data_IF_076914733180
#
_entry.id   IF_076914733180
#
_cell.length_a   1.000
_cell.length_b   1.000
_cell.length_c   1.000
_cell.angle_alpha   90.00
_cell.angle_beta   90.00
_cell.angle_gamma   90.00
#
_symmetry.space_group_name_H-M   'P 1'
#
loop_
_entity.id
_entity.type
_entity.pdbx_description
1 polymer ?
#
# COMPACT_ATOMS: atom_id res chain seq x y z
N UNK A 1 -16.96 25.27 5.35
CA UNK A 1 -16.07 24.63 4.12
C UNK A 1 -15.30 24.49 3.96
N UNK A 2 -14.91 22.96 3.78
CA UNK A 2 -13.70 22.06 3.75
C UNK A 2 -12.40 23.04 2.82
N UNK A 3 -11.59 23.69 3.52
CA UNK A 3 -11.04 24.04 2.32
C UNK A 3 -10.05 23.30 1.69
N UNK A 4 -9.90 23.86 -0.17
CA UNK A 4 -9.96 23.04 -1.02
C UNK A 4 -8.14 22.73 -1.00
N UNK A 5 -8.23 21.34 -1.30
CA UNK A 5 -7.02 20.28 -0.95
C UNK A 5 -5.71 20.75 -2.08
N UNK A 6 -4.76 21.56 -1.58
CA UNK A 6 -3.32 21.96 -2.23
C UNK A 6 -2.33 21.19 -3.19
N UNK A 7 -2.47 20.70 -3.85
CA UNK A 7 -1.46 20.11 -5.03
C UNK A 7 -0.13 20.80 -4.59
N UNK A 8 0.62 19.66 -4.30
CA UNK A 8 2.26 20.03 -4.15
C UNK A 8 3.19 18.92 -4.73
N UNK A 9 4.37 19.33 -5.21
CA UNK A 9 5.48 18.99 -5.84
C UNK A 9 6.47 18.72 -5.28
N UNK A 10 7.33 17.89 -4.36
CA UNK A 10 8.07 17.86 -3.86
C UNK A 10 9.45 17.08 -4.89
N UNK A 11 10.58 17.25 -4.60
CA UNK A 11 11.88 16.44 -5.28
C UNK A 11 12.57 15.45 -4.20
N UNK A 12 11.72 14.46 -3.59
CA UNK A 12 12.28 13.70 -2.19
C UNK A 12 12.83 12.82 -2.63
N UNK A 13 13.77 11.93 -1.79
CA UNK A 13 14.76 10.88 -2.33
C UNK A 13 15.14 10.78 -3.61
N UNK A 14 15.27 11.20 -4.45
CA UNK A 14 16.11 11.59 -5.80
C UNK A 14 14.60 10.98 -6.83
N UNK A 15 13.54 11.41 -6.21
CA UNK A 15 12.33 11.61 -7.28
C UNK A 15 11.22 12.55 -7.17
N UNK A 16 10.16 13.15 -7.86
CA UNK A 16 9.23 13.71 -7.46
C UNK A 16 8.41 12.86 -7.14
N UNK A 17 7.64 13.53 -5.81
CA UNK A 17 6.65 13.24 -4.73
C UNK A 17 5.55 14.56 -5.37
N UNK A 18 4.20 13.64 -5.89
CA UNK A 18 3.06 14.33 -5.74
C UNK A 18 2.13 14.70 -4.95
N UNK A 19 1.80 14.92 -4.18
CA UNK A 19 0.72 15.06 -2.52
C UNK A 19 -0.18 15.88 -2.68
N UNK A 20 -1.18 15.83 -1.57
CA UNK A 20 -2.33 16.85 -1.50
C UNK A 20 -2.01 17.23 -0.26
N UNK A 21 -2.25 18.63 0.30
CA UNK A 21 -2.44 18.75 1.47
C UNK A 21 -4.00 19.52 1.64
N UNK A 22 -4.52 19.43 2.87
CA UNK A 22 -5.91 19.43 3.07
C UNK A 22 -6.35 18.99 4.41
N UNK A 23 -6.90 20.33 5.01
CA UNK A 23 -7.56 20.68 6.57
C UNK A 23 -6.22 21.05 7.52
N UNK A 24 -6.55 21.11 8.73
CA UNK A 24 -5.40 21.76 9.90
C UNK A 24 -5.66 20.65 11.32
N UNK A 25 -4.46 20.80 12.02
CA UNK A 25 -4.81 20.18 13.00
C UNK A 25 -3.66 19.01 13.05
N UNK A 26 -3.43 17.60 13.71
CA UNK A 26 -2.67 16.99 13.73
C UNK A 26 -2.18 16.06 12.51
N UNK A 27 -1.16 15.96 12.28
CA UNK A 27 -0.43 15.55 10.25
C UNK A 27 -0.81 13.95 10.69
N UNK A 28 -1.57 13.45 9.21
CA UNK A 28 -2.28 12.27 8.67
C UNK A 28 -1.09 12.20 7.53
N UNK A 29 -1.21 11.07 7.19
CA UNK A 29 -0.54 10.85 5.87
C UNK A 29 -1.23 9.34 5.85
N UNK A 30 -1.75 9.87 4.42
CA UNK A 30 -2.53 8.82 3.47
C UNK A 30 -1.86 8.15 2.58
N UNK A 31 -1.50 7.10 2.60
CA UNK A 31 -1.03 5.88 1.69
C UNK A 31 -2.19 5.57 0.71
N UNK A 32 -2.00 4.96 -0.54
CA UNK A 32 -2.99 4.17 -1.21
C UNK A 32 -2.43 2.97 -1.48
N UNK A 33 -3.23 1.99 -2.25
CA UNK A 33 -2.95 1.08 -2.54
C UNK A 33 -2.03 1.15 -3.87
N UNK A 34 -1.53 -0.48 -4.50
CA UNK A 34 -1.15 -0.64 -5.48
C UNK A 34 -1.59 -0.03 -6.68
N UNK A 35 -1.13 0.37 -7.50
CA UNK A 35 -2.54 0.58 -8.96
C UNK A 35 -3.52 2.00 -8.68
N UNK A 36 -3.48 2.60 -7.67
CA UNK A 36 -4.29 2.92 -7.03
C UNK A 36 -3.42 4.71 -7.32
N UNK A 37 -4.37 6.10 -7.01
CA UNK A 37 -3.73 6.88 -6.13
C UNK A 37 -4.31 8.21 -5.90
N UNK A 38 -3.79 9.26 -5.19
CA UNK A 38 -4.44 9.92 -4.05
C UNK A 38 -5.95 9.89 -4.21
N UNK A 39 -6.50 10.19 -5.13
CA UNK A 39 -8.01 10.02 -5.71
C UNK A 39 -8.85 9.10 -5.54
N UNK A 40 -8.17 7.75 -5.42
CA UNK A 40 -8.43 6.34 -5.21
C UNK A 40 -9.37 6.22 -3.40
N UNK A 41 -8.17 6.98 -2.50
CA UNK A 41 -7.80 7.37 -1.09
C UNK A 41 -9.13 8.42 -0.89
N UNK A 42 -9.18 9.53 -1.60
CA UNK A 42 -9.95 10.40 -1.16
C UNK A 42 -10.80 10.93 -0.59
N UNK A 43 -11.92 9.69 -0.35
CA UNK A 43 -12.89 9.75 0.52
C UNK A 43 -12.28 9.20 2.29
N UNK A 44 -11.15 8.64 2.40
CA UNK A 44 -10.34 8.79 3.84
C UNK A 44 -10.06 9.63 4.28
N UNK A 45 -9.16 10.88 3.04
CA UNK A 45 -8.37 11.87 3.41
C UNK A 45 -9.68 13.30 3.83
N UNK A 46 -11.38 12.97 3.36
CA UNK A 46 -12.10 13.93 3.71
C UNK A 46 -12.71 13.21 5.26
N UNK A 47 -12.61 12.41 5.44
CA UNK A 47 -13.27 11.50 6.62
C UNK A 47 -11.79 12.14 7.82
N UNK A 48 -10.55 12.18 7.29
CA UNK A 48 -9.73 12.86 8.05
C UNK A 48 -10.31 14.24 8.50
N UNK A 49 -9.96 14.98 7.33
CA UNK A 49 -9.98 16.98 7.14
C UNK A 49 -11.26 16.97 8.30
N UNK A 50 -12.58 16.07 7.98
CA UNK A 50 -13.66 16.37 8.62
C UNK A 50 -13.54 16.00 10.24
N UNK A 51 -12.41 15.02 10.41
CA UNK A 51 -12.42 14.98 12.24
C UNK A 51 -11.00 15.97 13.04
N UNK A 52 -11.03 17.22 12.13
CA UNK A 52 -10.06 18.24 12.14
C UNK A 52 -8.10 17.60 12.15
N UNK A 53 -8.29 16.79 11.55
CA UNK A 53 -6.78 16.54 10.75
C UNK A 53 -6.12 17.42 9.75
N UNK A 54 -4.95 17.98 9.82
CA UNK A 54 -4.31 17.73 8.38
C UNK A 54 -3.43 16.54 7.89
N UNK A 55 -3.79 16.71 6.52
CA UNK A 55 -4.29 15.25 5.56
C UNK A 55 -3.06 15.77 4.93
N UNK A 56 -2.25 14.75 4.56
CA UNK A 56 -0.93 14.68 3.35
C UNK A 56 -1.62 13.03 2.48
N UNK A 57 -2.51 13.44 1.44
CA UNK A 57 -2.36 12.20 0.63
C UNK A 57 -1.52 12.08 -0.55
N UNK A 58 -0.57 11.22 -0.64
CA UNK A 58 0.64 10.50 -1.57
C UNK A 58 -0.19 10.32 -2.86
N UNK A 59 0.50 10.49 -3.70
CA UNK A 59 0.86 9.51 -5.18
C UNK A 59 1.76 8.81 -4.78
N UNK A 60 2.64 7.53 -4.72
CA UNK A 60 3.59 6.78 -4.97
C UNK A 60 4.23 6.62 -5.87
N UNK A 61 5.51 7.09 -6.19
CA UNK A 61 6.49 6.79 -7.49
C UNK A 61 5.93 5.71 -8.52
N UNK A 62 5.34 6.01 -9.67
CA UNK A 62 5.27 5.10 -10.58
C UNK A 62 3.01 4.67 -10.71
N UNK A 63 2.81 6.11 -9.58
CA UNK A 63 1.14 6.28 -10.20
C UNK A 63 0.61 7.45 -9.96
N UNK A 64 -0.21 8.12 -9.81
CA UNK A 64 -1.21 9.02 -10.81
C UNK A 64 -0.25 10.48 -11.19
N UNK A 65 0.52 11.55 -10.29
CA UNK A 65 1.18 12.50 -11.01
C UNK A 65 2.63 12.27 -10.65
N UNK A 66 2.73 11.24 -9.65
CA UNK A 66 4.40 10.82 -9.88
C UNK A 66 5.13 10.17 -10.84
N UNK A 67 6.19 10.28 -11.18
CA UNK A 67 6.66 9.32 -12.13
C UNK A 67 7.22 8.39 -11.56
N UNK A 68 7.58 7.49 -12.41
CA UNK A 68 8.35 5.78 -12.24
C UNK A 68 9.65 6.10 -11.23
N UNK A 69 10.06 5.26 -10.17
CA UNK A 69 11.05 5.07 -9.89
C UNK A 69 12.12 4.83 -10.87
N UNK A 70 13.46 5.41 -11.28
CA UNK A 70 14.15 5.39 -11.83
C UNK A 70 14.95 3.90 -11.65
N UNK A 71 15.02 3.41 -10.50
CA UNK A 71 15.50 1.97 -10.21
C UNK A 71 14.35 1.09 -10.05
N UNK A 72 14.77 -0.30 -9.64
CA UNK A 72 13.71 -1.41 -9.00
C UNK A 72 13.49 -1.01 -7.35
N UNK A 73 12.37 -0.54 -7.17
CA UNK A 73 12.04 -0.59 -5.20
C UNK A 73 11.52 -1.42 -4.82
N UNK A 74 11.67 -1.38 -3.57
CA UNK A 74 10.84 -2.10 -2.81
C UNK A 74 10.43 -1.57 -1.46
N UNK A 75 9.72 -2.27 -0.14
CA UNK A 75 9.51 -1.40 0.70
C UNK A 75 9.83 -0.74 1.08
N UNK A 76 11.33 -0.98 1.02
CA UNK A 76 12.09 0.35 2.20
C UNK A 76 12.28 1.56 1.75
N UNK A 77 12.93 1.45 -0.05
CA UNK A 77 12.27 2.72 -0.52
C UNK A 77 11.67 3.83 -0.96
N UNK A 78 10.05 3.20 -0.49
CA UNK A 78 9.40 3.65 -0.40
C UNK A 78 8.34 4.28 0.71
N UNK A 79 9.30 3.52 1.72
CA UNK A 79 9.22 4.24 3.26
C UNK A 79 10.46 4.92 3.58
N UNK A 80 11.55 5.05 2.90
CA UNK A 80 12.12 6.30 3.11
C UNK A 80 11.91 7.68 2.07
N UNK A 81 11.58 7.15 1.07
CA UNK A 81 10.51 8.28 0.73
C UNK A 81 9.48 9.17 1.37
N UNK A 82 8.40 8.95 1.93
CA UNK A 82 7.60 8.81 3.24
C UNK A 82 8.38 9.83 4.15
N UNK A 83 9.58 8.96 5.17
CA UNK A 83 10.39 9.26 5.84
C UNK A 83 10.91 10.74 5.75
N UNK A 84 11.17 11.37 4.01
CA UNK A 84 12.02 12.14 3.60
C UNK A 84 10.54 13.16 3.37
N UNK A 85 9.26 12.70 3.38
CA UNK A 85 8.19 13.49 3.54
C UNK A 85 7.75 14.33 4.72
N UNK A 86 7.59 13.19 5.42
CA UNK A 86 7.73 13.75 6.87
C UNK A 86 8.64 14.90 7.33
N UNK A 87 9.98 14.83 7.11
CA UNK A 87 10.85 15.42 7.29
C UNK A 87 10.37 16.89 6.88
N UNK A 88 10.47 17.00 5.26
CA UNK A 88 10.39 18.40 4.35
C UNK A 88 9.39 19.00 5.25
N UNK A 89 8.03 18.20 5.50
CA UNK A 89 6.84 18.75 5.93
C UNK A 89 6.72 19.16 7.41
N UNK A 90 7.90 18.78 8.34
CA UNK A 90 8.22 18.80 9.36
C UNK A 90 7.31 18.20 10.73
N UNK A 91 7.13 17.24 9.87
CA UNK A 91 5.84 16.09 10.33
C UNK A 91 6.83 15.18 11.94
N UNK A 92 6.70 15.16 13.04
CA UNK A 92 7.55 14.71 13.79
C UNK A 92 6.76 13.10 13.94
N UNK A 93 5.73 12.92 14.14
CA UNK A 93 4.62 12.19 15.14
C UNK A 93 3.54 12.25 13.77
N UNK A 94 2.80 11.25 12.89
CA UNK A 94 2.15 11.05 12.10
C UNK A 94 1.15 10.21 12.33
N UNK A 95 -0.17 10.56 12.27
CA UNK A 95 -0.90 9.51 12.15
C UNK A 95 -0.93 9.04 10.82
N UNK A 96 -0.12 7.48 10.75
CA UNK A 96 -0.52 6.84 9.82
C UNK A 96 -1.82 6.06 8.59
N UNK A 97 -2.44 6.23 7.66
CA UNK A 97 -3.38 5.71 7.14
C UNK A 97 -2.70 5.10 5.74
N UNK A 98 -2.80 3.57 5.84
CA UNK A 98 -2.22 2.83 4.68
C UNK A 98 -3.34 1.65 4.54
N UNK A 99 -3.69 1.84 2.91
CA UNK A 99 -4.59 0.80 2.09
C UNK A 99 -3.34 -0.24 1.12
N UNK A 100 -3.76 -1.02 1.77
CA UNK A 100 -3.05 -2.06 1.02
C UNK A 100 -1.38 -2.08 0.60
N UNK A 101 -1.04 -1.89 -0.16
CA UNK A 101 0.55 -1.72 -0.86
C UNK A 101 0.78 -0.41 0.30
N UNK A 102 -0.07 0.47 0.89
CA UNK A 102 0.33 1.68 1.76
C UNK A 102 0.16 1.28 2.80
N UNK A 103 -0.07 0.21 3.45
CA UNK A 103 0.14 -0.60 4.53
C UNK A 103 1.20 -1.75 4.84
N UNK A 104 2.31 -1.66 3.70
CA UNK A 104 3.69 -1.97 4.22
C UNK A 104 4.11 -1.01 4.05
N UNK A 105 4.08 -0.15 3.95
CA UNK A 105 4.59 1.07 3.91
C UNK A 105 4.45 2.00 5.52
N UNK A 106 3.48 2.08 5.53
CA UNK A 106 2.96 2.43 7.03
C UNK A 106 3.79 1.35 8.48
N UNK A 107 4.10 -0.05 7.90
CA UNK A 107 4.31 -1.26 8.88
C UNK A 107 5.96 -0.57 8.98
N UNK A 108 6.67 -0.62 8.34
CA UNK A 108 7.96 -0.18 7.96
C UNK A 108 8.19 0.57 8.62
N UNK A 109 7.66 1.83 8.13
CA UNK A 109 7.46 3.50 8.91
C UNK A 109 7.15 3.23 10.19
N UNK A 110 6.43 2.99 10.45
CA UNK A 110 5.88 2.75 12.16
C UNK A 110 6.67 1.92 13.44
N UNK A 111 7.90 0.85 12.23
CA UNK A 111 8.87 -0.12 12.86
C UNK A 111 9.70 0.23 13.92
N UNK A 112 10.29 1.44 13.15
CA UNK A 112 11.42 2.49 13.58
C UNK A 112 11.26 4.08 14.27
N UNK A 113 9.70 4.86 13.34
CA UNK A 113 9.99 5.88 13.39
C UNK A 113 8.66 6.28 14.55
N UNK A 114 8.78 7.62 15.02
CA UNK A 114 7.60 7.99 15.94
C UNK A 114 6.27 7.90 14.97
N UNK A 115 5.09 7.63 15.47
CA UNK A 115 3.95 7.38 15.39
C UNK A 115 3.23 7.90 16.37
N UNK A 116 2.32 8.50 15.85
CA UNK A 116 1.02 8.76 16.62
C UNK A 116 -0.15 7.57 16.71
N UNK A 117 -0.43 7.23 15.81
CA UNK A 117 -1.34 6.10 15.16
C UNK A 117 -1.23 5.51 14.21
N UNK A 118 -1.19 4.53 13.85
CA UNK A 118 -1.47 3.63 12.65
C UNK A 118 -3.32 2.92 12.31
N UNK A 119 -3.23 3.40 11.16
CA UNK A 119 -4.44 2.56 10.62
C UNK A 119 -4.08 1.75 9.77
N UNK A 120 -4.66 0.38 9.28
CA UNK A 120 -4.09 -0.34 8.33
C UNK A 120 -5.29 -0.71 7.79
N UNK A 121 -5.62 -0.49 6.50
CA UNK A 121 -7.23 -0.59 5.70
C UNK A 121 -7.02 -1.39 4.81
N UNK A 122 -7.25 -3.04 4.70
CA UNK A 122 -7.27 -4.00 4.18
C UNK A 122 -5.60 -4.40 3.85
N UNK A 123 -4.78 -4.44 4.82
CA UNK A 123 -3.34 -4.22 4.40
C UNK A 123 -2.62 -5.19 3.47
N UNK A 124 -1.77 -5.26 2.85
CA UNK A 124 -0.47 -6.15 2.63
C UNK A 124 0.60 -5.53 3.48
N UNK A 125 1.00 -6.61 3.68
CA UNK A 125 2.27 -7.02 4.70
C UNK A 125 2.33 -8.66 5.27
N UNK A 126 2.46 -9.05 5.28
CA UNK A 126 2.44 -11.04 4.81
C UNK A 126 2.35 -11.41 3.75
N UNK A 127 3.38 -12.13 3.82
CA UNK A 127 3.95 -12.51 2.38
C UNK A 127 3.18 -14.20 2.26
N UNK A 128 2.32 -14.15 1.31
CA UNK A 128 1.33 -14.79 0.36
C UNK A 128 1.48 -16.01 0.26
N UNK A 129 1.02 -17.01 1.34
CA UNK A 129 1.24 -18.77 1.18
C UNK A 129 0.91 -18.85 -0.38
N UNK A 130 1.89 -20.06 -1.07
CA UNK A 130 1.80 -20.12 -2.38
C UNK A 130 1.41 -21.54 -2.36
N UNK A 131 0.39 -22.03 -3.20
CA UNK A 131 0.33 -23.44 -3.84
C UNK A 131 1.12 -24.10 -4.23
N UNK A 132 1.34 -25.44 -4.12
CA UNK A 132 2.03 -26.59 -5.39
C UNK A 132 1.55 -26.07 -6.14
N UNK A 133 0.63 -25.98 -6.67
CA UNK A 133 0.07 -25.90 -8.29
C UNK A 133 0.69 -24.24 -8.72
N UNK A 134 0.92 -23.16 -7.73
CA UNK A 134 1.82 -21.86 -8.32
C UNK A 134 2.86 -22.27 -8.48
N UNK A 135 3.78 -22.68 -7.63
CA UNK A 135 5.20 -23.43 -8.25
C UNK A 135 5.26 -24.33 -9.51
N UNK A 136 4.28 -25.45 -9.55
CA UNK A 136 4.70 -25.73 -10.93
C UNK A 136 4.27 -25.50 -11.98
N UNK A 137 2.95 -24.39 -11.67
CA UNK A 137 2.79 -23.33 -12.66
C UNK A 137 4.47 -22.20 -13.30
N UNK A 138 4.75 -21.82 -12.13
CA UNK A 138 6.17 -21.14 -12.20
C UNK A 138 7.51 -22.27 -13.09
N UNK A 139 7.61 -23.29 -12.42
CA UNK A 139 8.62 -23.98 -12.50
C UNK A 139 8.35 -24.00 -14.74
N UNK A 140 6.96 -24.82 -14.95
CA UNK A 140 6.32 -25.41 -16.38
C UNK A 140 7.00 -23.57 -17.00
N UNK A 141 6.51 -22.44 -16.64
CA UNK A 141 6.72 -21.30 -17.48
C UNK A 141 8.10 -21.23 -17.68
N UNK A 142 9.26 -21.02 -16.56
CA UNK A 142 10.70 -21.19 -16.69
C UNK A 142 10.83 -22.17 -17.77
N UNK A 143 10.63 -23.21 -17.97
CA UNK A 143 10.81 -24.04 -18.60
C UNK A 143 10.74 -24.00 -19.91
N UNK A 144 9.44 -23.25 -20.20
CA UNK A 144 8.95 -22.87 -21.74
C UNK A 144 9.60 -21.98 -22.24
N UNK A 145 10.23 -20.94 -21.29
CA UNK A 145 10.82 -19.80 -21.83
C UNK A 145 12.05 -20.47 -22.55
N UNK A 146 13.06 -21.34 -21.94
CA UNK A 146 14.42 -22.00 -22.38
C UNK A 146 13.97 -22.42 -23.76
N UNK A 147 12.73 -23.41 -23.95
CA UNK A 147 12.46 -24.09 -24.71
C UNK A 147 11.73 -23.25 -26.30
N UNK A 148 11.04 -22.42 -25.87
CA UNK A 148 11.09 -21.04 -26.70
C UNK A 148 12.27 -20.08 -26.91
N UNK A 149 13.20 -19.92 -26.61
CA UNK A 149 14.65 -19.47 -27.00
C UNK A 149 14.77 -20.13 -27.98
N UNK A 150 15.03 -21.63 -27.96
CA UNK A 150 16.02 -22.78 -28.42
C UNK A 150 15.37 -22.25 -30.03
N UNK A 151 13.87 -22.29 -30.12
CA UNK A 151 13.23 -23.10 -31.30
C UNK A 151 13.11 -21.39 -31.47
N UNK A 152 12.73 -20.48 -31.49
CA UNK A 152 12.18 -18.99 -31.96
C UNK A 152 13.26 -17.88 -32.17
N UNK A 153 14.11 -17.94 -31.34
CA UNK A 153 15.30 -17.23 -31.10
C UNK A 153 15.20 -16.06 -30.08
N UNK A 154 15.90 -15.07 -29.54
CA UNK A 154 15.50 -14.33 -28.29
C UNK A 154 14.54 -13.23 -28.61
N UNK A 155 14.56 -12.62 -30.00
CA UNK A 155 13.33 -11.76 -30.08
C UNK A 155 12.10 -11.91 -30.68
N UNK A 156 11.96 -13.24 -31.02
CA UNK A 156 10.66 -13.62 -31.01
C UNK A 156 10.18 -14.25 -29.70
N UNK A 157 10.69 -15.26 -28.98
CA UNK A 157 10.36 -15.44 -27.55
C UNK A 157 10.25 -14.52 -26.93
N UNK A 158 11.18 -13.53 -26.78
CA UNK A 158 10.60 -12.16 -26.16
C UNK A 158 9.01 -11.82 -26.18
N UNK A 159 8.90 -11.57 -27.25
CA UNK A 159 7.93 -10.64 -27.78
C UNK A 159 6.52 -11.67 -27.24
N UNK A 160 6.61 -13.44 -27.50
CA UNK A 160 5.58 -14.62 -26.89
C UNK A 160 5.37 -14.71 -26.03
N UNK A 161 6.80 -14.48 -24.77
CA UNK A 161 6.81 -14.61 -23.63
C UNK A 161 6.10 -12.95 -22.44
N UNK A 162 6.22 -12.26 -23.57
CA UNK A 162 5.70 -11.28 -22.43
C UNK A 162 3.97 -11.42 -22.74
N UNK A 163 3.24 -11.32 -24.02
CA UNK A 163 2.13 -11.83 -23.49
C UNK A 163 1.81 -12.90 -23.48
N UNK A 164 2.32 -14.01 -22.55
CA UNK A 164 1.95 -14.84 -22.02
C UNK A 164 2.25 -14.18 -20.63
N UNK A 165 3.05 -13.53 -19.97
CA UNK A 165 3.09 -12.98 -19.30
C UNK A 165 1.72 -12.01 -18.62
N UNK A 166 1.69 -11.11 -19.45
CA UNK A 166 0.38 -10.18 -19.53
C UNK A 166 -1.17 -10.63 -19.31
N UNK A 167 -1.07 -12.03 -19.90
CA UNK A 167 -2.01 -12.75 -19.45
C UNK A 167 -2.90 -13.29 -18.25
N UNK A 168 -1.63 -14.08 -18.13
CA UNK A 168 -1.16 -14.65 -16.97
C UNK A 168 -1.12 -14.02 -15.02
N UNK A 169 -0.83 -12.53 -15.74
CA UNK A 169 -0.69 -11.93 -14.17
C UNK A 169 -2.07 -11.04 -13.99
N UNK A 170 -2.17 -10.48 -12.76
CA UNK A 170 -3.14 -9.60 -12.36
C UNK A 170 -3.22 -8.86 -13.41
N UNK A 171 -4.66 -7.95 -13.32
CA UNK A 171 -4.87 -6.42 -14.23
C UNK A 171 -3.77 -5.76 -14.12
N UNK A 172 -3.24 -5.55 -12.74
CA UNK A 172 -2.17 -4.64 -12.15
C UNK A 172 -1.10 -4.48 -12.73
N UNK A 173 -0.76 -6.23 -13.03
CA UNK A 173 0.53 -6.27 -13.47
C UNK A 173 0.61 -6.23 -14.73
N UNK A 174 -0.72 -6.49 -15.49
CA UNK A 174 -0.93 -6.69 -17.02
C UNK A 174 -0.52 -5.13 -17.46
N UNK A 175 -1.19 -4.12 -16.87
CA UNK A 175 -0.92 -2.81 -17.04
C UNK A 175 0.26 -2.05 -16.91
N UNK A 176 0.42 -2.46 -15.89
CA UNK A 176 2.16 -2.14 -15.30
C UNK A 176 3.27 -2.01 -16.13
N UNK A 177 4.35 -1.03 -16.20
CA UNK A 177 5.34 -1.15 -17.17
C UNK A 177 6.60 -1.87 -16.98
N UNK A 178 7.16 -2.93 -17.51
CA UNK A 178 8.37 -3.65 -16.84
C UNK A 178 8.72 -3.60 -15.58
N UNK A 179 9.55 -2.25 -15.57
CA UNK A 179 9.93 -1.58 -13.99
C UNK A 179 8.94 -1.82 -12.82
N UNK A 180 7.65 -1.10 -13.65
CA UNK A 180 6.64 -1.07 -12.38
C UNK A 180 6.26 -2.84 -12.08
N UNK A 181 6.32 -3.82 -12.95
CA UNK A 181 6.56 -5.48 -12.56
C UNK A 181 7.49 -5.97 -11.80
N UNK A 182 8.62 -5.59 -11.85
CA UNK A 182 9.63 -5.58 -11.41
C UNK A 182 9.53 -5.46 -9.66
N UNK A 183 8.98 -4.44 -9.68
CA UNK A 183 8.92 -3.82 -8.45
C UNK A 183 8.05 -3.95 -7.59
N UNK A 184 6.75 -4.77 -8.26
CA UNK A 184 5.56 -5.56 -7.85
C UNK A 184 6.24 -6.76 -7.41
N UNK A 185 6.80 -7.31 -8.48
CA UNK A 185 7.09 -8.84 -7.76
C UNK A 185 8.06 -8.88 -6.59
N UNK A 186 8.77 -7.43 -6.64
CA UNK A 186 9.52 -7.63 -4.99
C UNK A 186 9.15 -7.27 -4.01
N UNK A 187 7.80 -5.99 -4.20
CA UNK A 187 6.81 -5.51 -3.12
C UNK A 187 6.10 -6.65 -2.35
N UNK A 188 5.20 -7.72 -3.57
CA UNK A 188 4.65 -8.37 -2.75
C UNK A 188 5.14 -10.13 -2.17
N UNK A 189 6.60 -9.79 -2.57
CA UNK A 189 6.78 -10.98 -1.66
C UNK A 189 7.81 -10.78 -0.61
N UNK A 190 8.25 -9.35 -0.02
CA UNK A 190 8.59 -9.18 1.34
C UNK A 190 7.41 -9.44 2.31
N UNK A 191 8.13 -9.98 2.97
CA UNK A 191 7.72 -10.50 4.49
C UNK A 191 8.22 -9.82 5.63
N UNK A 192 6.62 -8.64 5.93
CA UNK A 192 7.03 -7.65 7.39
C UNK A 192 6.86 -7.98 8.82
N UNK A 193 6.16 -9.19 8.82
CA UNK A 193 6.12 -10.26 9.98
C UNK A 193 6.96 -9.83 11.36
N UNK A 194 8.29 -10.12 10.76
CA UNK A 194 9.27 -9.73 11.63
C UNK A 194 9.37 -8.17 12.13
N UNK A 195 9.21 -7.27 11.32
CA UNK A 195 8.86 -6.10 11.81
C UNK A 195 7.49 -5.60 12.98
N UNK A 196 6.53 -6.05 12.97
CA UNK A 196 4.94 -5.97 13.36
C UNK A 196 5.38 -6.24 14.91
N UNK A 197 6.13 -6.81 15.55
CA UNK A 197 6.36 -6.52 16.80
C UNK A 197 7.08 -5.43 17.14
N UNK A 198 7.90 -4.52 16.59
CA UNK A 198 8.53 -3.05 16.71
C UNK A 198 7.36 -2.25 16.56
N UNK A 199 6.00 -1.77 16.10
CA UNK A 199 5.58 -0.82 15.86
C UNK A 199 4.73 -1.00 17.13
N UNK A 200 5.13 0.53 17.99
CA UNK A 200 4.87 1.20 19.10
C UNK A 200 3.76 1.70 19.03
N UNK A 201 2.98 2.05 18.32
CA UNK A 201 2.28 2.62 17.93
C UNK A 201 0.79 2.37 17.93
N UNK A 202 -0.57 2.82 18.90
CA UNK A 202 -1.97 2.19 18.66
C UNK A 202 -1.99 1.82 16.81
N UNK A 203 -2.82 0.72 16.81
CA UNK A 203 -2.75 0.36 15.72
C UNK A 203 -4.59 0.29 15.33
N UNK A 204 -5.14 0.46 14.25
CA UNK A 204 -6.26 -0.11 14.15
C UNK A 204 -6.46 -0.98 12.83
N UNK A 205 -7.05 -2.11 12.73
CA UNK A 205 -7.28 -2.66 11.30
C UNK A 205 -8.48 -2.59 11.03
N UNK A 206 -8.96 -2.49 9.67
CA UNK A 206 -10.10 -2.02 9.13
C UNK A 206 -10.41 -3.40 7.86
N UNK A 207 -10.94 -3.80 7.90
CA UNK A 207 -10.71 -5.46 7.00
C UNK A 207 -12.06 -5.67 6.42
N UNK A 208 -11.92 -5.99 4.77
CA UNK A 208 -13.49 -6.25 4.41
C UNK A 208 -13.05 -7.94 4.79
N UNK A 209 -14.36 -8.86 5.09
CA UNK A 209 -14.34 -10.28 5.57
C UNK A 209 -14.23 -10.87 4.34
N UNK A 210 -14.82 -10.44 3.19
CA UNK A 210 -14.74 -11.24 1.41
C UNK A 210 -13.49 -10.69 0.99
N UNK A 211 -12.16 -9.93 1.72
CA UNK A 211 -11.12 -9.52 0.69
C UNK A 211 -10.47 -10.79 0.58
N UNK A 212 -10.19 -10.81 -0.55
CA UNK A 212 -9.59 -12.18 -1.80
C UNK A 212 -8.24 -11.68 -2.28
N UNK A 213 -7.62 -10.28 -1.85
CA UNK A 213 -6.17 -9.83 -2.34
C UNK A 213 -5.41 -9.82 -1.14
N UNK A 214 -6.06 -9.75 0.10
CA UNK A 214 -5.20 -9.08 1.53
C UNK A 214 -6.45 -10.13 2.18
N UNK A 215 -6.36 -11.65 2.31
CA UNK A 215 -7.60 -12.28 3.17
C UNK A 215 -7.63 -11.83 4.64
N UNK A 216 -8.65 -12.21 5.35
CA UNK A 216 -9.37 -11.45 7.31
C UNK A 216 -7.63 -12.50 7.95
N UNK A 217 -7.72 -13.37 7.50
CA UNK A 217 -6.27 -14.31 8.02
C UNK A 217 -5.01 -13.52 8.35
N UNK A 218 -4.97 -12.52 7.39
CA UNK A 218 -4.09 -12.16 7.25
C UNK A 218 -3.87 -10.70 8.36
N UNK A 219 -5.19 -10.24 8.32
CA UNK A 219 -5.33 -9.32 9.67
C UNK A 219 -4.92 -9.58 10.94
N UNK A 220 -6.13 -10.86 11.22
CA UNK A 220 -5.66 -11.80 11.99
C UNK A 220 -4.04 -12.00 12.79
N UNK A 221 -3.34 -12.03 11.70
CA UNK A 221 -2.08 -12.55 12.41
C UNK A 221 -0.89 -10.53 12.35
N UNK A 222 -1.79 -10.09 11.80
CA UNK A 222 -1.00 -8.50 12.21
C UNK A 222 -1.71 -8.10 13.67
N UNK A 223 -2.88 -8.30 13.92
CA UNK A 223 -3.56 -8.26 15.49
C UNK A 223 -2.59 -8.99 16.23
N UNK A 224 -2.48 -9.96 16.27
CA UNK A 224 -1.13 -10.92 17.03
C UNK A 224 -0.21 -10.45 17.28
N UNK A 225 0.63 -10.13 16.08
CA UNK A 225 2.00 -9.55 15.85
C UNK A 225 2.32 -8.16 16.77
N UNK A 226 1.79 -7.06 16.03
CA UNK A 226 1.71 -5.55 16.41
C UNK A 226 1.06 -5.36 18.26
N UNK A 227 1.67 -5.19 18.98
CA UNK A 227 1.37 -5.13 20.29
C UNK A 227 0.16 -4.61 20.79
N UNK A 228 -0.67 -3.33 20.28
CA UNK A 228 -1.13 -2.58 20.19
C UNK A 228 -2.27 -2.30 19.27
N UNK A 229 -3.05 -3.13 19.10
CA UNK A 229 -3.60 -3.46 17.43
C UNK A 229 -4.95 -3.66 17.63
N UNK A 230 -6.18 -3.28 17.20
CA UNK A 230 -7.49 -3.97 17.25
C UNK A 230 -8.24 -3.74 15.96
N UNK A 231 -8.60 -4.96 15.84
CA UNK A 231 -9.14 -5.51 14.72
C UNK A 231 -11.25 -4.84 14.18
N UNK A 232 -11.08 -4.34 13.42
CA UNK A 232 -12.18 -4.19 13.11
C UNK A 232 -12.98 -4.53 11.60
N UNK A 233 -13.89 -6.24 11.97
CA UNK A 233 -14.01 -6.99 10.35
C UNK A 233 -15.08 -5.85 9.56
N UNK A 234 -15.35 -5.81 8.61
CA UNK A 234 -16.59 -5.43 7.70
C UNK A 234 -17.29 -6.21 7.51
N UNK A 235 -18.35 -7.01 7.72
CA UNK A 235 -19.28 -8.10 7.31
C UNK A 235 -19.18 -7.65 5.76
N UNK A 236 -18.88 -8.67 4.52
CA UNK A 236 -19.07 -8.71 3.10
C UNK A 236 -18.38 -7.46 2.10
N UNK A 237 -17.74 -7.04 2.97
CA UNK A 237 -16.85 -6.22 2.21
C UNK A 237 -15.66 -6.73 1.36
N UNK A 238 -15.32 -6.16 -0.32
CA UNK A 238 -14.01 -6.62 -0.26
C UNK A 238 -12.42 -5.58 0.12
N UNK A 239 -11.80 -6.08 -0.76
CA UNK A 239 -10.24 -5.01 -0.69
C UNK A 239 -10.49 -3.52 -0.35
N UNK A 240 -11.77 -3.17 -0.81
CA UNK A 240 -11.82 -1.59 -0.45
C UNK A 240 -12.92 -1.66 0.20
N UNK A 241 -12.78 -1.44 1.68
CA UNK A 241 -13.72 -2.23 2.63
C UNK A 241 -14.43 -0.79 2.69
N UNK A 242 -13.62 0.64 2.75
CA UNK A 242 -13.92 1.96 2.77
C UNK A 242 -15.14 2.68 1.51
N UNK A 243 -15.14 1.94 0.57
CA UNK A 243 -15.65 2.14 -0.42
C UNK A 243 -17.22 1.15 -0.50
N UNK A 244 -16.81 -0.19 -0.07
CA UNK A 244 -18.21 -1.45 -0.15
C UNK A 244 -19.07 -0.77 1.35
N UNK A 245 -18.72 -0.10 2.35
CA UNK A 245 -19.22 -0.03 3.63
C UNK A 245 -19.31 1.23 4.18
N UNK A 246 -19.31 2.38 3.67
CA UNK A 246 -18.74 3.68 3.98
C UNK A 246 -19.06 4.04 5.48
N UNK A 247 -20.14 3.47 5.83
CA UNK A 247 -20.77 4.29 7.03
C UNK A 247 -20.28 3.31 8.52
N UNK A 248 -20.03 1.95 8.01
CA UNK A 248 -19.40 1.58 9.15
C UNK A 248 -17.60 1.88 9.39
N UNK A 249 -17.25 1.90 7.62
CA UNK A 249 -16.07 2.16 7.73
C UNK A 249 -15.30 3.79 8.92
N UNK A 250 -16.25 4.54 8.19
CA UNK A 250 -16.18 6.01 8.37
C UNK A 250 -16.54 5.74 10.01
N UNK A 251 -17.27 5.58 10.90
CA UNK A 251 -17.74 5.33 12.37
C UNK A 251 -16.30 4.51 13.21
N UNK A 252 -15.75 3.80 12.49
CA UNK A 252 -14.60 3.40 12.86
C UNK A 252 -13.40 3.99 13.22
N UNK A 253 -13.20 4.62 11.79
CA UNK A 253 -11.95 5.28 11.43
C UNK A 253 -12.13 6.30 12.46
N UNK A 254 -13.15 7.52 12.34
CA UNK A 254 -13.19 8.50 12.71
C UNK A 254 -13.47 8.14 15.03
N UNK A 255 -13.85 7.21 14.99
CA UNK A 255 -14.11 7.13 16.56
C UNK A 255 -12.63 6.93 16.98
N UNK A 256 -11.48 5.72 16.17
CA UNK A 256 -10.40 5.73 16.48
C UNK A 256 -9.44 7.14 16.45
N UNK A 257 -9.55 7.89 15.48
CA UNK A 257 -9.05 9.48 14.98
C UNK A 257 -9.64 10.36 16.26
N UNK A 258 -10.52 10.35 17.15
CA UNK A 258 -10.67 10.76 17.85
C UNK A 258 -10.31 10.25 19.45
N UNK A 259 -10.05 8.67 19.38
CA UNK A 259 -10.38 8.48 21.24
C UNK A 259 -8.64 8.59 21.73
N UNK A 260 -8.87 9.28 23.14
CA UNK A 260 -8.15 9.69 23.77
C UNK A 260 -7.06 8.15 24.34
N UNK A 261 -5.89 8.13 23.84
CA UNK A 261 -4.81 7.18 24.03
C UNK A 261 -3.10 7.58 24.77
#
# INVERSE_FOLDING_TARGET
>A
MSAEAEERFATLYGTTLRYTVQGEGSPVIVMHGWGCTAETVSSISRIAVNAGKRVYTVDFPGFGKSPEPAETWGVEEYTCLIESLAKHEQIEKPILVGHSFGGRVGIVYASRNKTDRMILIDAAGIKPKRTLSYYVKVYTFKASKRVLRLIYGEERSRQMIERRRCRAGSSDYASASPRMRMILSKVVNEDLRHLMPKVNAPTLLIWGTADTATPISDAKIMERLIPDAGLVAINGAGHYSFLDSPGIFEAAFTNFLKAQI
#
